data_IF_801864653444
#
_entry.id   IF_801864653444
#
_cell.length_a   1.000
_cell.length_b   1.000
_cell.length_c   1.000
_cell.angle_alpha   90.00
_cell.angle_beta   90.00
_cell.angle_gamma   90.00
#
_symmetry.space_group_name_H-M   'P 1'
#
loop_
_entity.id
_entity.type
_entity.pdbx_description
1 polymer ?
#
# COMPACT_ATOMS: atom_id res chain seq x y z
N UNK A 1 28.61 18.03 -22.33
CA UNK A 1 27.43 18.30 -22.12
C UNK A 1 26.78 19.48 -21.57
N UNK A 2 25.78 19.83 -22.84
CA UNK A 2 25.26 21.04 -22.58
C UNK A 2 24.09 21.37 -20.75
N UNK A 3 24.44 22.14 -20.11
CA UNK A 3 22.96 22.19 -18.91
C UNK A 3 21.61 22.03 -19.40
N UNK A 4 21.40 22.58 -19.86
CA UNK A 4 20.30 22.40 -20.34
C UNK A 4 19.60 20.71 -20.88
N UNK A 5 20.77 19.90 -21.18
CA UNK A 5 20.27 18.81 -21.75
C UNK A 5 20.14 17.52 -20.58
N UNK A 6 20.49 18.49 -19.31
CA UNK A 6 20.40 17.68 -18.13
C UNK A 6 19.00 17.56 -17.66
N UNK A 7 18.64 19.35 -17.35
CA UNK A 7 17.17 19.44 -16.80
C UNK A 7 16.31 19.00 -17.56
N UNK A 8 16.44 19.11 -18.80
CA UNK A 8 15.22 18.35 -19.88
C UNK A 8 15.30 16.44 -19.34
N UNK A 9 16.44 15.98 -19.40
CA UNK A 9 16.03 14.65 -19.09
C UNK A 9 15.75 14.35 -17.76
N UNK A 10 16.44 15.15 -16.72
CA UNK A 10 15.68 14.72 -14.89
C UNK A 10 14.50 15.18 -15.28
N UNK A 11 13.57 15.88 -15.78
CA UNK A 11 12.41 16.18 -15.69
C UNK A 11 11.30 14.55 -16.39
N UNK A 12 12.43 14.15 -17.02
CA UNK A 12 11.63 12.33 -17.82
C UNK A 12 12.08 11.57 -16.53
N UNK A 13 12.96 11.42 -15.95
CA UNK A 13 12.88 10.73 -14.03
C UNK A 13 12.17 10.98 -14.01
N UNK A 14 11.96 12.21 -13.14
CA UNK A 14 11.08 12.44 -12.06
C UNK A 14 9.41 12.74 -12.32
N UNK A 15 9.00 12.42 -13.87
CA UNK A 15 7.76 12.15 -14.24
C UNK A 15 7.19 10.51 -14.48
N UNK A 16 8.60 9.30 -14.52
CA UNK A 16 8.39 8.30 -14.64
C UNK A 16 8.62 7.69 -13.35
N UNK A 17 8.66 8.30 -12.66
CA UNK A 17 9.25 7.49 -10.92
C UNK A 17 7.88 7.95 -10.15
N UNK A 18 7.22 6.89 -9.46
CA UNK A 18 6.41 7.22 -8.29
C UNK A 18 6.77 8.13 -7.30
N UNK A 19 8.18 7.99 -6.33
CA UNK A 19 8.74 9.20 -5.81
C UNK A 19 10.15 8.74 -6.42
N UNK A 20 11.00 10.66 -5.77
CA UNK A 20 12.11 11.06 -5.56
C UNK A 20 12.69 10.93 -4.43
N UNK A 21 13.68 10.24 -4.30
CA UNK A 21 14.43 9.87 -3.25
C UNK A 21 15.49 10.61 -2.78
N UNK A 22 15.93 11.87 -2.37
CA UNK A 22 16.82 12.87 -2.44
C UNK A 22 17.73 12.52 -1.32
N UNK A 23 19.04 11.39 -1.19
CA UNK A 23 19.86 11.15 -0.24
C UNK A 23 20.96 12.17 0.33
N UNK A 24 21.38 12.91 -0.99
CA UNK A 24 22.66 14.01 -0.58
C UNK A 24 22.63 15.13 -1.43
N UNK A 25 22.12 16.23 -1.05
CA UNK A 25 22.61 17.89 -1.82
C UNK A 25 23.26 18.52 -0.79
N UNK A 26 23.94 19.55 -1.25
CA UNK A 26 24.30 20.49 -1.26
C UNK A 26 22.86 21.92 -1.83
N UNK A 27 23.21 22.78 -0.67
CA UNK A 27 21.44 23.57 -1.25
C UNK A 27 21.21 24.58 -2.38
N UNK A 28 22.43 24.35 -3.22
CA UNK A 28 22.04 24.65 -5.25
C UNK A 28 22.59 23.30 -5.99
N UNK A 29 21.94 22.28 -5.11
CA UNK A 29 22.36 20.63 -5.83
C UNK A 29 21.54 20.24 -6.98
N UNK A 30 22.38 19.77 -7.93
CA UNK A 30 21.13 19.60 -9.18
C UNK A 30 20.12 18.54 -8.94
N UNK A 31 20.40 17.89 -7.83
CA UNK A 31 19.09 16.97 -7.58
C UNK A 31 18.13 17.36 -7.33
N UNK A 32 18.23 18.98 -6.03
CA UNK A 32 16.97 19.35 -6.05
C UNK A 32 15.92 20.10 -7.01
N UNK A 33 16.54 20.30 -7.96
CA UNK A 33 16.07 20.56 -9.54
C UNK A 33 15.19 19.40 -9.72
N UNK A 34 15.23 18.20 -9.91
CA UNK A 34 14.55 16.82 -10.43
C UNK A 34 13.93 17.17 -8.92
N UNK A 35 13.93 17.33 -7.98
CA UNK A 35 12.70 17.19 -6.71
C UNK A 35 12.12 17.61 -6.88
N UNK A 36 12.12 19.10 -7.28
CA UNK A 36 11.40 20.38 -7.50
C UNK A 36 10.58 19.76 -8.50
N UNK A 37 11.15 19.07 -9.67
CA UNK A 37 10.22 19.01 -10.80
C UNK A 37 9.11 17.54 -10.29
N UNK A 38 10.02 16.56 -9.46
CA UNK A 38 8.81 15.52 -9.13
C UNK A 38 7.76 16.09 -8.21
N UNK A 39 8.19 17.31 -7.29
CA UNK A 39 7.23 17.89 -6.08
C UNK A 39 5.91 18.57 -7.22
N UNK A 40 6.66 19.38 -8.33
CA UNK A 40 5.46 20.06 -9.71
C UNK A 40 4.48 18.96 -10.12
N UNK A 41 4.66 17.62 -10.15
CA UNK A 41 4.14 16.53 -10.98
C UNK A 41 3.65 15.83 -10.14
N UNK A 42 3.31 16.32 -8.55
CA UNK A 42 2.34 15.32 -7.59
C UNK A 42 2.85 14.65 -6.98
N UNK A 43 4.09 13.78 -7.59
CA UNK A 43 4.78 12.98 -7.14
C UNK A 43 5.41 13.69 -5.71
N UNK A 44 5.47 12.28 -5.02
CA UNK A 44 6.32 11.94 -3.63
C UNK A 44 7.54 12.30 -3.66
N UNK A 45 8.06 13.27 -2.73
CA UNK A 45 9.44 13.60 -2.63
C UNK A 45 9.87 13.39 -1.67
N UNK A 46 10.76 12.51 -1.21
CA UNK A 46 11.74 12.03 0.02
C UNK A 46 13.08 12.54 0.06
N UNK A 47 13.48 12.73 1.41
CA UNK A 47 14.69 13.27 1.71
C UNK A 47 15.15 12.60 2.92
N UNK A 48 16.50 12.02 3.06
CA UNK A 48 17.58 11.72 4.06
C UNK A 48 17.81 12.67 4.74
N UNK A 49 17.50 13.51 5.90
CA UNK A 49 17.74 14.10 6.90
C UNK A 49 19.36 14.16 7.14
N UNK A 50 20.20 15.04 7.66
CA UNK A 50 21.48 14.96 7.85
C UNK A 50 21.85 16.22 8.46
N UNK A 51 23.39 16.72 9.12
CA UNK A 51 23.64 17.01 10.46
C UNK A 51 23.85 18.49 9.54
N UNK A 52 23.22 19.75 10.27
CA UNK A 52 22.89 20.99 9.99
C UNK A 52 24.22 21.52 9.15
N UNK A 53 25.14 21.21 9.71
CA UNK A 53 26.44 21.37 10.03
C UNK A 53 27.39 20.85 8.54
N UNK A 54 26.66 19.93 8.23
CA UNK A 54 27.17 19.66 6.69
C UNK A 54 26.47 20.13 5.04
N UNK A 55 27.22 20.30 4.59
CA UNK A 55 27.11 21.26 3.64
C UNK A 55 26.39 20.27 2.17
N UNK A 56 26.68 18.80 2.34
CA UNK A 56 25.44 18.24 1.33
C UNK A 56 24.13 17.93 2.17
N UNK A 57 24.07 17.96 3.22
CA UNK A 57 22.92 17.76 4.17
C UNK A 57 21.81 18.85 3.72
N UNK A 58 22.30 20.25 3.88
CA UNK A 58 21.28 21.41 3.65
C UNK A 58 20.37 21.45 2.64
N UNK A 59 20.45 20.69 1.47
CA UNK A 59 19.92 21.07 0.93
C UNK A 59 18.69 19.76 1.24
N UNK A 60 18.86 18.68 1.67
CA UNK A 60 18.10 17.73 2.04
C UNK A 60 16.97 18.52 2.96
N UNK A 61 17.84 18.84 4.06
CA UNK A 61 17.40 19.53 5.36
C UNK A 61 16.49 20.83 5.00
N UNK A 62 16.51 21.59 3.96
CA UNK A 62 15.64 22.39 3.58
C UNK A 62 14.83 21.95 2.57
N UNK A 63 14.78 20.97 2.06
CA UNK A 63 13.32 20.79 0.92
C UNK A 63 12.30 19.99 2.26
N UNK A 64 12.88 19.20 3.48
CA UNK A 64 12.23 19.00 4.68
C UNK A 64 11.51 20.10 5.49
N UNK A 65 12.40 21.05 5.80
CA UNK A 65 11.96 22.30 6.51
C UNK A 65 10.87 22.84 5.76
N UNK A 66 10.57 23.13 4.24
CA UNK A 66 9.53 23.71 3.12
C UNK A 66 8.28 22.73 3.13
N UNK A 67 8.15 21.21 4.02
CA UNK A 67 7.87 20.43 3.18
C UNK A 67 7.30 20.26 1.94
N UNK A 68 8.65 20.65 1.34
CA UNK A 68 8.26 19.95 -0.28
C UNK A 68 9.06 18.30 -0.05
N UNK A 69 9.71 17.83 0.60
CA UNK A 69 9.73 16.36 0.98
C UNK A 69 9.91 15.96 2.70
N UNK A 70 9.41 14.46 2.69
CA UNK A 70 9.15 13.99 3.48
C UNK A 70 10.70 13.57 4.10
N UNK A 71 11.10 13.09 5.19
CA UNK A 71 11.87 12.86 5.61
C UNK A 71 11.93 11.54 5.93
N UNK A 72 13.24 10.85 5.49
CA UNK A 72 13.17 9.10 5.17
C UNK A 72 14.17 8.81 6.19
N UNK A 73 14.44 8.12 7.02
CA UNK A 73 15.77 7.73 7.92
C UNK A 73 16.03 5.87 6.95
N UNK A 74 14.77 5.12 7.05
CA UNK A 74 15.13 3.24 6.33
C UNK A 74 13.95 3.31 5.27
N UNK A 75 14.18 2.34 4.77
CA UNK A 75 13.41 1.76 3.66
C UNK A 75 12.03 1.25 4.07
N UNK A 76 12.03 1.10 5.16
CA UNK A 76 10.52 1.18 5.89
C UNK A 76 9.63 2.25 5.81
N UNK A 77 10.30 3.77 5.83
CA UNK A 77 9.55 4.45 5.64
C UNK A 77 9.09 5.04 4.47
N UNK A 78 9.99 4.70 3.45
CA UNK A 78 9.58 4.43 1.84
C UNK A 78 8.56 3.00 2.11
N UNK A 79 8.56 2.66 2.17
CA UNK A 79 7.63 1.16 2.12
C UNK A 79 6.06 1.77 2.78
N UNK A 80 5.75 2.42 4.17
CA UNK A 80 4.89 2.91 4.91
C UNK A 80 4.85 4.46 3.92
N UNK A 81 5.16 5.23 3.40
CA UNK A 81 5.22 6.66 2.41
C UNK A 81 4.43 6.08 1.09
N UNK A 82 5.33 4.97 0.74
CA UNK A 82 4.36 4.55 -0.72
C UNK A 82 3.24 3.39 -0.75
N UNK A 83 2.71 3.35 0.92
CA UNK A 83 2.04 2.40 0.87
C UNK A 83 1.84 0.89 0.39
N UNK A 84 3.40 0.42 0.09
CA UNK A 84 3.92 -0.83 -0.41
C UNK A 84 3.52 -1.69 0.76
N UNK A 85 2.70 -2.85 0.58
CA UNK A 85 2.65 -4.17 1.35
C UNK A 85 4.31 -4.73 1.79
N UNK A 86 4.92 -4.64 2.55
CA UNK A 86 6.23 -5.64 2.72
C UNK A 86 5.89 -6.96 2.14
N UNK A 87 6.36 -7.26 1.73
CA UNK A 87 6.10 -8.59 0.53
C UNK A 87 6.66 -10.19 1.12
N UNK A 88 6.90 -9.73 2.60
CA UNK A 88 7.64 -10.60 3.51
C UNK A 88 7.43 -10.78 5.19
N UNK A 89 5.58 -10.49 4.82
CA UNK A 89 4.85 -10.60 6.53
C UNK A 89 3.49 -11.67 6.02
N UNK A 90 4.00 -13.25 5.05
CA UNK A 90 3.16 -14.36 4.87
C UNK A 90 3.35 -15.13 6.23
N UNK A 91 4.43 -14.82 6.83
CA UNK A 91 4.83 -15.46 8.39
C UNK A 91 3.74 -14.21 9.63
N UNK A 92 2.26 -14.62 8.56
CA UNK A 92 1.14 -14.04 10.11
C UNK A 92 0.87 -15.49 10.44
N UNK A 93 1.70 -16.06 11.53
CA UNK A 93 1.30 -16.85 12.12
C UNK A 93 0.02 -17.12 12.28
N UNK A 94 -1.26 -18.03 11.14
CA UNK A 94 -2.13 -18.19 11.54
C UNK A 94 -2.07 -19.32 12.66
N UNK A 95 -2.30 -18.48 14.23
CA UNK A 95 -2.60 -19.08 15.01
C UNK A 95 -3.71 -19.60 14.57
N UNK A 96 -3.70 -21.20 13.85
CA UNK A 96 -4.90 -22.38 13.50
C UNK A 96 -5.50 -21.92 15.20
N UNK A 97 -6.40 -20.77 15.55
CA UNK A 97 -7.78 -20.70 16.21
C UNK A 97 -8.40 -21.44 14.65
N UNK A 98 -8.74 -22.80 15.24
CA UNK A 98 -9.82 -23.52 14.43
C UNK A 98 -10.79 -22.82 14.40
N UNK A 99 -11.14 -22.33 13.34
CA UNK A 99 -13.07 -21.69 13.74
C UNK A 99 -14.05 -22.50 14.09
N UNK A 100 -14.24 -22.21 15.12
CA UNK A 100 -15.46 -22.79 16.08
C UNK A 100 -16.83 -21.75 14.50
N UNK A 101 -16.68 -22.40 13.59
CA UNK A 101 -17.64 -22.11 12.71
C UNK A 101 -19.20 -22.95 13.00
N UNK A 102 -20.42 -21.83 13.23
CA UNK A 102 -21.42 -22.46 12.98
C UNK A 102 -22.25 -22.73 12.02
N UNK A 103 -23.14 -23.57 12.17
CA UNK A 103 -23.39 -24.56 11.00
C UNK A 103 -23.47 -23.76 9.59
N UNK A 104 -24.48 -22.69 10.14
CA UNK A 104 -24.27 -21.70 8.97
C UNK A 104 -23.17 -20.73 8.50
N UNK A 105 -22.43 -20.88 8.98
CA UNK A 105 -21.37 -20.19 8.66
C UNK A 105 -20.25 -20.99 7.62
N UNK A 106 -20.14 -22.54 8.19
CA UNK A 106 -19.80 -23.41 7.65
C UNK A 106 -20.49 -23.58 6.22
N UNK A 107 -21.83 -23.67 5.73
CA UNK A 107 -22.23 -23.61 4.25
C UNK A 107 -21.31 -22.48 3.90
N UNK A 108 -21.08 -21.39 4.32
CA UNK A 108 -21.30 -19.88 2.99
C UNK A 108 -19.48 -20.23 3.09
N UNK A 109 -18.75 -20.75 3.70
CA UNK A 109 -17.03 -21.39 3.52
C UNK A 109 -17.44 -22.51 2.46
N UNK A 110 -18.33 -23.04 2.83
CA UNK A 110 -17.92 -24.36 1.93
C UNK A 110 -18.63 -24.02 0.44
N UNK A 111 -19.41 -22.81 0.38
CA UNK A 111 -19.65 -22.32 -0.66
C UNK A 111 -19.04 -21.63 -1.64
N UNK A 112 -18.24 -20.72 -0.85
CA UNK A 112 -17.17 -19.70 -1.43
C UNK A 112 -16.13 -20.69 -1.36
N UNK A 113 -15.39 -21.85 -1.45
CA UNK A 113 -14.36 -22.82 -1.45
C UNK A 113 -14.47 -23.48 -2.82
N UNK A 114 -16.42 -23.84 -3.17
CA UNK A 114 -16.04 -24.20 -4.18
C UNK A 114 -16.06 -23.48 -5.47
N UNK A 115 -16.67 -21.75 -5.33
CA UNK A 115 -16.72 -21.12 -6.04
C UNK A 115 -16.26 -19.83 -5.74
N UNK A 116 -14.79 -19.25 -5.78
CA UNK A 116 -14.08 -17.86 -5.45
C UNK A 116 -15.07 -17.08 -6.35
N UNK A 117 -15.32 -15.58 -5.14
CA UNK A 117 -16.10 -14.39 -5.83
C UNK A 117 -17.23 -14.82 -6.14
N UNK A 118 -18.07 -15.08 -5.17
CA UNK A 118 -19.82 -15.10 -5.26
C UNK A 118 -19.92 -13.87 -4.73
N UNK A 119 -21.28 -13.09 -5.45
CA UNK A 119 -21.79 -12.54 -4.64
C UNK A 119 -22.91 -12.84 -3.28
N UNK A 120 -23.34 -12.23 -2.85
CA UNK A 120 -24.16 -12.43 -1.30
C UNK A 120 -25.09 -12.77 -2.07
N UNK A 121 -25.87 -12.76 -3.12
CA UNK A 121 -27.61 -13.54 -3.46
C UNK A 121 -27.36 -14.93 -4.05
N UNK A 122 -26.14 -15.16 -4.82
CA UNK A 122 -25.91 -15.96 -4.96
C UNK A 122 -25.65 -17.23 -4.05
N UNK A 123 -24.66 -16.90 -2.68
CA UNK A 123 -24.64 -17.65 -1.60
C UNK A 123 -25.66 -17.84 -0.76
N UNK A 124 -26.59 -16.83 -1.24
CA UNK A 124 -27.95 -17.08 -0.21
C UNK A 124 -29.14 -18.53 -0.99
N UNK A 125 -28.93 -18.27 -2.63
CA UNK A 125 -29.49 -19.12 -3.55
C UNK A 125 -29.14 -20.75 -2.57
N UNK A 126 -27.81 -20.73 -2.42
CA UNK A 126 -26.89 -21.98 -2.40
C UNK A 126 -26.73 -22.48 -0.70
N UNK A 127 -27.22 -21.33 0.25
CA UNK A 127 -26.94 -21.99 1.56
C UNK A 127 -28.74 -21.97 2.10
N UNK A 128 -29.46 -21.35 1.50
CA UNK A 128 -30.95 -21.57 1.98
C UNK A 128 -31.26 -20.45 2.98
N UNK A 129 -30.12 -19.44 3.43
CA UNK A 129 -29.88 -18.46 4.19
C UNK A 129 -30.54 -17.39 3.41
N UNK A 130 -31.48 -16.34 4.51
CA UNK A 130 -31.74 -15.31 3.66
C UNK A 130 -30.70 -14.38 3.40
N UNK A 131 -30.72 -13.16 2.46
CA UNK A 131 -29.63 -12.33 1.61
C UNK A 131 -29.27 -11.51 2.67
N UNK A 132 -29.81 -10.97 3.93
CA UNK A 132 -29.87 -9.97 4.84
C UNK A 132 -28.80 -10.90 5.96
N UNK A 133 -29.48 -12.05 5.82
CA UNK A 133 -28.68 -12.80 6.99
C UNK A 133 -26.69 -12.98 6.92
N UNK A 134 -26.92 -13.78 5.17
CA UNK A 134 -25.73 -13.22 4.79
C UNK A 134 -24.94 -12.57 4.65
N UNK A 135 -25.51 -11.48 4.26
CA UNK A 135 -24.55 -9.92 4.34
C UNK A 135 -23.95 -9.97 5.59
N UNK A 136 -25.35 -9.95 6.76
CA UNK A 136 -24.45 -9.92 7.85
C UNK A 136 -23.07 -10.72 8.59
N UNK A 137 -23.49 -12.26 8.41
CA UNK A 137 -22.73 -12.75 8.89
C UNK A 137 -21.17 -12.74 7.78
N UNK A 138 -21.29 -12.15 6.18
CA UNK A 138 -20.15 -11.65 5.94
C UNK A 138 -19.06 -10.47 6.55
N UNK A 139 -20.14 -9.71 6.96
CA UNK A 139 -19.12 -8.64 7.74
C UNK A 139 -18.84 -8.97 8.63
N UNK A 140 -19.13 -10.07 9.72
CA UNK A 140 -18.59 -10.61 9.97
C UNK A 140 -17.59 -11.44 10.40
N UNK A 141 -17.77 -12.47 9.25
CA UNK A 141 -16.25 -12.84 8.75
C UNK A 141 -15.26 -12.02 8.16
N UNK A 142 -15.59 -11.25 7.83
CA UNK A 142 -14.42 -9.95 7.32
C UNK A 142 -14.08 -9.21 8.37
N UNK A 143 -15.00 -9.05 9.30
CA UNK A 143 -14.24 -8.32 10.83
C UNK A 143 -13.16 -9.36 11.55
N UNK A 144 -13.67 -10.84 11.12
CA UNK A 144 -12.72 -12.10 11.97
C UNK A 144 -11.37 -12.39 11.12
N UNK A 145 -11.35 -11.22 9.82
CA UNK A 145 -10.41 -11.35 8.90
C UNK A 145 -10.33 -13.07 8.33
N UNK A 146 -11.46 -13.74 7.68
CA UNK A 146 -11.77 -15.23 7.03
C UNK A 146 -12.11 -14.83 5.59
N UNK A 147 -12.57 -13.68 4.80
CA UNK A 147 -12.93 -12.90 4.24
C UNK A 147 -12.53 -11.94 3.16
N UNK A 148 -12.02 -11.54 2.30
CA UNK A 148 -11.46 -10.48 1.47
C UNK A 148 -12.56 -10.33 0.64
N UNK A 149 -12.96 -8.80 0.81
CA UNK A 149 -13.76 -8.29 -0.28
C UNK A 149 -13.46 -8.11 -1.18
N UNK A 150 -13.92 -7.97 -2.62
CA UNK A 150 -13.36 -7.84 -4.28
C UNK A 150 -14.32 -6.81 -4.84
N UNK A 151 -13.83 -5.76 -5.85
CA UNK A 151 -14.58 -4.95 -6.49
C UNK A 151 -15.90 -6.18 -6.89
N UNK A 152 -17.33 -5.16 -6.89
CA UNK A 152 -18.23 -5.94 -7.59
C UNK A 152 -19.02 -6.19 -6.54
N UNK A 153 -18.72 -6.17 -5.17
CA UNK A 153 -19.34 -6.88 -3.84
C UNK A 153 -19.07 -8.74 -4.10
N UNK A 154 -18.02 -9.02 -4.45
CA UNK A 154 -17.92 -10.64 -4.45
C UNK A 154 -16.73 -10.99 -3.37
N UNK A 155 -16.66 -11.72 -2.52
CA UNK A 155 -15.97 -12.19 -1.88
C UNK A 155 -15.22 -13.61 -1.92
N UNK A 156 -13.75 -13.41 -1.42
CA UNK A 156 -12.72 -14.34 -1.60
C UNK A 156 -12.60 -15.08 -0.14
N UNK A 157 -12.35 -16.39 0.17
CA UNK A 157 -12.21 -17.04 1.42
C UNK A 157 -10.46 -17.13 1.68
N UNK A 158 -10.23 -16.20 2.77
CA UNK A 158 -8.34 -16.30 2.79
C UNK A 158 -8.55 -17.25 3.93
N UNK A 159 -9.02 -18.24 4.38
CA UNK A 159 -8.96 -19.40 4.98
C UNK A 159 -9.70 -20.64 4.66
N UNK A 160 -8.37 -21.54 4.22
CA UNK A 160 -8.60 -23.29 4.12
C UNK A 160 -9.63 -23.93 5.18
N UNK A 161 -10.94 -24.01 4.27
CA UNK A 161 -11.45 -25.49 5.27
C UNK A 161 -10.93 -26.25 5.67
N UNK A 162 -11.16 -27.01 6.65
CA UNK A 162 -10.54 -28.21 6.77
C UNK A 162 -11.44 -29.11 6.40
#
# INVERSE_FOLDING_TARGET
PERNNFIRRNRIIAGLSDATLVIESGYKGGALITADIASSYNREVLAVPGRPTDDYSRGCNNMIKKNIAVLVESSEDIEYIMNWEPKGSTNQYYQTQIPSFTEDERKIVEALYYNPGLMPETISARTDIPVHRVVSMLIEMELRNWLTPLPGNLYLLKVKPV
#
